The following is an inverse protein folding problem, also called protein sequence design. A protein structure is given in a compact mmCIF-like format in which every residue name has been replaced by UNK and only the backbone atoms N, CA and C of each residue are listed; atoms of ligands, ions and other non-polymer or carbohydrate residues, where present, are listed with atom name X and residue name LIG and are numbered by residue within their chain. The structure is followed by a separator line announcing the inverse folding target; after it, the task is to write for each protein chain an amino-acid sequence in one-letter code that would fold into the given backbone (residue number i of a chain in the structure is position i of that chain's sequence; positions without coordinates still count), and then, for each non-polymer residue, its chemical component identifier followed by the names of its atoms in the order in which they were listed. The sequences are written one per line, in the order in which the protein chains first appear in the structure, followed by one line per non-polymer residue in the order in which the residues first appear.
data_IF_290405805884
#
_entry.id   IF_290405805884
#
_cell.length_a   1.000
_cell.length_b   1.000
_cell.length_c   1.000
_cell.angle_alpha   90.00
_cell.angle_beta   90.00
_cell.angle_gamma   90.00
#
_symmetry.space_group_name_H-M   'P 1'
#
loop_
_entity.id
_entity.type
_entity.pdbx_description
1 polymer ?
#
# COMPACT_ATOMS: atom_id res chain seq x y z
N UNK A 1 62.90 -18.70 23.10
CA UNK A 1 61.82 -19.69 21.99
C UNK A 1 60.78 -19.60 22.59
N UNK A 2 60.42 -19.45 23.47
CA UNK A 2 59.08 -20.09 24.53
C UNK A 2 58.07 -19.04 24.35
N UNK A 3 58.01 -17.47 23.90
CA UNK A 3 57.87 -16.33 23.73
C UNK A 3 57.04 -15.90 22.43
N UNK A 4 57.20 -16.50 21.78
CA UNK A 4 57.39 -16.74 20.35
C UNK A 4 56.15 -17.35 20.12
N UNK A 5 55.86 -18.45 20.64
CA UNK A 5 55.33 -19.29 20.20
C UNK A 5 53.84 -19.11 21.44
N UNK A 6 53.83 -18.27 22.83
CA UNK A 6 52.44 -18.50 23.83
C UNK A 6 51.73 -17.23 22.57
N UNK A 7 52.01 -16.21 21.77
CA UNK A 7 51.32 -15.16 21.33
C UNK A 7 50.29 -16.22 19.93
N UNK A 8 51.22 -17.01 19.44
CA UNK A 8 50.21 -17.64 18.27
C UNK A 8 49.51 -18.62 19.60
N UNK A 9 49.63 -19.76 20.06
CA UNK A 9 48.40 -19.80 21.40
C UNK A 9 47.60 -19.40 21.52
N UNK A 10 48.25 -18.20 22.56
CA UNK A 10 46.81 -17.18 22.32
C UNK A 10 45.61 -16.93 21.62
N UNK A 11 46.55 -16.69 20.68
CA UNK A 11 45.37 -16.18 19.42
C UNK A 11 44.72 -17.12 18.75
N UNK A 12 45.17 -18.56 18.61
CA UNK A 12 44.01 -19.73 18.34
C UNK A 12 43.10 -19.75 19.70
N UNK A 13 43.38 -19.59 20.81
CA UNK A 13 42.66 -19.88 22.01
C UNK A 13 41.37 -18.63 22.14
N UNK A 14 42.45 -17.34 21.90
CA UNK A 14 41.02 -16.55 21.88
C UNK A 14 39.62 -16.95 20.56
N UNK A 15 40.57 -17.15 19.29
CA UNK A 15 39.78 -17.84 17.95
C UNK A 15 38.55 -18.95 18.71
N UNK A 16 39.25 -19.75 19.51
CA UNK A 16 38.66 -21.24 19.82
C UNK A 16 37.02 -20.45 20.72
N UNK A 17 38.06 -19.27 21.53
CA UNK A 17 36.72 -19.05 22.67
C UNK A 17 35.86 -18.38 21.61
N UNK A 18 35.72 -17.60 21.02
CA UNK A 18 34.72 -16.90 20.22
C UNK A 18 33.41 -17.77 19.38
N UNK A 19 34.43 -18.73 18.41
CA UNK A 19 33.73 -19.81 18.42
C UNK A 19 32.72 -20.72 19.23
N UNK A 20 33.17 -21.39 20.47
CA UNK A 20 32.67 -21.45 21.04
C UNK A 20 31.47 -20.69 22.29
N UNK A 21 31.59 -19.52 22.26
CA UNK A 21 31.14 -18.37 22.67
C UNK A 21 29.55 -18.22 21.20
N UNK A 22 29.94 -18.17 20.28
CA UNK A 22 28.80 -18.56 19.06
C UNK A 22 28.04 -19.95 19.06
N UNK A 23 28.35 -20.76 19.53
CA UNK A 23 28.09 -22.53 19.14
C UNK A 23 27.22 -22.03 20.51
N UNK A 24 27.71 -21.80 21.69
CA UNK A 24 27.01 -21.70 22.78
C UNK A 24 25.61 -20.95 23.51
N UNK A 25 25.97 -19.63 22.50
CA UNK A 25 24.80 -18.38 22.70
C UNK A 25 23.94 -19.16 22.32
N UNK A 26 23.09 -19.51 23.63
CA UNK A 26 21.73 -19.71 23.11
C UNK A 26 20.79 -18.80 22.26
N UNK A 27 20.48 -19.91 21.27
CA UNK A 27 19.29 -19.61 19.90
C UNK A 27 18.16 -19.31 20.70
N UNK A 28 18.01 -18.28 20.87
CA UNK A 28 16.67 -17.98 21.66
C UNK A 28 15.95 -17.55 20.10
N UNK A 29 15.01 -18.55 19.34
CA UNK A 29 14.14 -18.44 18.23
C UNK A 29 13.55 -17.07 18.84
N UNK A 30 13.75 -15.90 18.02
CA UNK A 30 13.30 -14.68 17.96
C UNK A 30 11.90 -15.11 18.25
N UNK A 31 11.06 -15.01 19.51
CA UNK A 31 9.70 -15.07 19.52
C UNK A 31 9.00 -14.06 19.17
N UNK A 32 8.20 -13.48 18.44
CA UNK A 32 7.58 -12.76 17.51
C UNK A 32 6.44 -12.44 19.18
N UNK A 33 6.58 -10.65 19.38
CA UNK A 33 5.04 -11.16 20.48
C UNK A 33 3.97 -10.86 19.87
N UNK A 34 3.32 -12.01 19.82
CA UNK A 34 2.03 -12.01 19.20
C UNK A 34 1.14 -12.19 20.89
N UNK A 35 0.98 -11.42 20.95
CA UNK A 35 -0.23 -10.72 22.15
C UNK A 35 -1.85 -12.17 21.63
N UNK A 36 -1.26 -12.93 21.89
CA UNK A 36 -3.09 -13.82 21.61
C UNK A 36 -3.55 -13.60 22.79
N UNK A 37 -4.17 -12.71 22.66
CA UNK A 37 -5.48 -12.41 23.92
C UNK A 37 -6.51 -13.14 23.31
N UNK A 38 -6.66 -14.56 23.86
CA UNK A 38 -7.94 -15.64 23.68
C UNK A 38 -9.33 -14.35 23.40
N UNK A 39 -9.52 -13.87 22.50
CA UNK A 39 -10.53 -13.72 22.08
C UNK A 39 -11.28 -14.52 22.64
N UNK A 40 -12.52 -14.43 23.51
CA UNK A 40 -13.47 -15.28 23.45
C UNK A 40 -14.35 -14.93 22.04
N UNK A 41 -14.41 -16.10 21.47
CA UNK A 41 -15.01 -16.18 20.40
C UNK A 41 -16.28 -15.92 20.47
N UNK A 42 -16.65 -15.16 21.31
CA UNK A 42 -18.27 -14.73 21.34
C UNK A 42 -18.50 -15.41 20.01
N UNK A 43 -19.50 -16.18 19.81
CA UNK A 43 -20.22 -16.74 18.59
C UNK A 43 -21.08 -15.80 17.33
N UNK A 44 -19.79 -15.60 17.04
CA UNK A 44 -20.06 -13.88 15.76
C UNK A 44 -21.05 -15.16 14.83
N UNK A 45 -22.14 -15.47 15.17
CA UNK A 45 -23.13 -15.41 13.72
C UNK A 45 -23.35 -14.27 13.02
N UNK A 46 -22.57 -13.97 12.66
CA UNK A 46 -22.41 -12.70 10.85
C UNK A 46 -21.02 -13.12 10.51
N UNK A 47 -21.21 -14.14 9.30
CA UNK A 47 -20.13 -13.88 8.30
C UNK A 47 -20.54 -12.37 7.70
N UNK A 48 -20.27 -10.97 8.02
CA UNK A 48 -20.15 -10.14 7.31
C UNK A 48 -19.14 -10.49 5.87
N UNK A 49 -20.12 -10.64 4.95
CA UNK A 49 -19.62 -11.03 3.60
C UNK A 49 -18.47 -10.16 3.33
N UNK A 50 -16.98 -10.76 3.54
CA UNK A 50 -16.22 -9.60 2.94
C UNK A 50 -16.40 -8.96 1.87
N UNK A 51 -16.26 -7.71 1.81
CA UNK A 51 -16.40 -7.02 0.40
C UNK A 51 -15.80 -7.05 -0.66
N UNK A 52 -16.48 -8.53 -2.00
CA UNK A 52 -15.29 -9.02 -3.05
C UNK A 52 -15.57 -7.67 -4.61
N UNK A 53 -15.58 -6.33 -3.96
CA UNK A 53 -15.55 -5.71 -5.05
C UNK A 53 -14.49 -5.25 -5.45
N UNK A 54 -14.48 -5.05 -7.10
CA UNK A 54 -13.28 -5.13 -7.83
C UNK A 54 -13.16 -3.27 -8.00
N UNK A 55 -11.29 -3.03 -8.15
CA UNK A 55 -11.19 -1.47 -9.20
C UNK A 55 -11.15 -2.02 -10.74
N UNK A 56 -11.77 -1.03 -11.47
CA UNK A 56 -11.42 -1.18 -12.68
C UNK A 56 -10.29 -0.35 -12.84
N UNK A 57 -9.41 -0.98 -13.56
CA UNK A 57 -8.00 0.12 -13.64
C UNK A 57 -8.39 0.80 -14.91
N UNK A 58 -8.17 2.26 -14.64
CA UNK A 58 -7.68 2.97 -16.15
C UNK A 58 -7.16 2.68 -16.77
N UNK A 59 -7.35 2.92 -17.91
CA UNK A 59 -6.85 2.38 -19.45
C UNK A 59 -6.10 3.94 -19.91
N UNK A 60 -5.06 4.00 -20.43
CA UNK A 60 -4.35 5.03 -20.83
C UNK A 60 -5.06 5.79 -21.42
N UNK A 61 -5.88 5.55 -22.34
CA UNK A 61 -7.24 6.59 -23.09
C UNK A 61 -7.71 7.44 -22.28
N UNK A 62 -8.26 6.72 -21.17
CA UNK A 62 -8.83 7.61 -19.83
C UNK A 62 -8.02 8.64 -18.89
N UNK A 63 -6.84 8.62 -19.21
CA UNK A 63 -6.33 9.40 -18.61
C UNK A 63 -5.95 10.50 -19.54
N UNK A 64 -6.59 11.81 -18.94
CA UNK A 64 -6.95 13.39 -19.42
C UNK A 64 -5.28 14.14 -18.77
N UNK A 65 -4.07 14.20 -19.61
CA UNK A 65 -2.97 14.76 -19.55
C UNK A 65 -3.32 16.58 -19.47
N UNK A 66 -3.24 17.18 -18.29
CA UNK A 66 -3.16 18.49 -18.23
C UNK A 66 -2.18 19.22 -18.82
N UNK A 67 -0.94 18.89 -17.93
CA UNK A 67 0.58 19.26 -18.03
C UNK A 67 1.30 18.70 -18.24
N UNK A 68 2.45 18.20 -18.84
CA UNK A 68 3.54 17.58 -18.88
C UNK A 68 4.75 18.16 -19.02
N UNK A 69 4.96 19.00 -18.25
CA UNK A 69 6.50 19.70 -18.60
C UNK A 69 7.14 18.90 -18.14
N UNK A 70 7.29 18.02 -17.02
CA UNK A 70 8.28 16.85 -16.84
C UNK A 70 9.08 16.14 -17.75
N UNK A 71 8.21 16.17 -19.12
CA UNK A 71 8.39 15.15 -20.41
C UNK A 71 8.19 13.53 -19.97
N UNK A 72 7.00 13.36 -19.10
CA UNK A 72 7.13 12.20 -18.88
C UNK A 72 6.41 11.03 -19.59
N UNK A 73 6.90 10.16 -20.01
CA UNK A 73 6.14 8.95 -20.93
C UNK A 73 4.79 8.62 -19.70
N UNK A 74 4.04 8.70 -20.58
CA UNK A 74 2.38 8.64 -19.96
C UNK A 74 2.16 7.27 -20.37
N UNK A 75 2.82 6.45 -21.88
CA UNK A 75 2.33 5.22 -21.16
C UNK A 75 2.97 4.21 -19.69
N UNK A 76 3.89 4.49 -19.63
CA UNK A 76 4.58 3.56 -18.72
C UNK A 76 4.26 4.59 -17.24
N UNK A 77 3.55 5.96 -17.03
CA UNK A 77 2.94 6.48 -16.30
C UNK A 77 1.44 5.58 -15.73
N UNK A 78 0.77 5.49 -17.13
CA UNK A 78 -0.57 4.73 -16.91
C UNK A 78 -0.53 3.39 -16.68
N UNK A 79 0.73 2.63 -16.81
CA UNK A 79 1.06 1.29 -16.14
C UNK A 79 1.64 1.16 -14.59
N UNK A 80 1.63 2.32 -14.34
CA UNK A 80 2.35 2.42 -12.77
C UNK A 80 1.07 2.45 -12.20
N UNK A 81 -0.38 3.98 -12.74
CA UNK A 81 -1.02 4.11 -12.18
C UNK A 81 -2.04 3.43 -12.09
N UNK A 82 -2.45 1.85 -13.12
CA UNK A 82 -2.47 0.63 -12.96
C UNK A 82 -2.34 -0.08 -12.25
N UNK A 83 -1.34 -0.19 -11.81
CA UNK A 83 -1.02 -1.17 -10.49
C UNK A 83 -0.96 -1.00 -9.16
N UNK A 84 -1.07 0.81 -9.00
CA UNK A 84 -1.43 1.18 -8.10
C UNK A 84 -3.05 1.32 -7.24
N UNK A 85 -3.95 1.13 -8.31
CA UNK A 85 -5.65 1.42 -8.92
C UNK A 85 -5.88 0.18 -8.36
N UNK A 86 -5.12 -0.80 -8.95
CA UNK A 86 -5.16 -2.63 -8.05
C UNK A 86 -5.12 -2.48 -6.58
N UNK A 87 -4.59 -1.24 -6.24
CA UNK A 87 -4.25 -1.56 -4.41
C UNK A 87 -5.21 -0.76 -3.95
N UNK A 88 -5.75 -0.36 -4.73
CA UNK A 88 -7.24 1.02 -4.11
C UNK A 88 -8.20 0.29 -3.93
N UNK A 89 -8.13 -0.92 -3.88
CA UNK A 89 -9.63 -2.09 -3.37
C UNK A 89 -9.98 -1.74 -2.54
N UNK A 90 -9.33 -2.44 -1.39
CA UNK A 90 -9.35 -2.36 0.09
C UNK A 90 -9.70 -1.12 0.78
N UNK A 91 -9.23 -0.37 0.50
CA UNK A 91 -9.72 1.10 1.07
C UNK A 91 -11.49 1.46 0.65
N UNK A 92 -11.61 0.86 0.01
CA UNK A 92 -13.68 1.12 0.02
C UNK A 92 -14.43 0.19 0.61
N UNK A 93 -13.78 -0.66 1.25
CA UNK A 93 -14.55 -1.96 1.51
C UNK A 93 -15.44 -1.25 3.18
N UNK A 94 -15.01 -0.34 3.85
CA UNK A 94 -15.73 0.29 4.68
C UNK A 94 -17.01 0.93 4.20
N UNK A 95 -16.41 1.67 3.11
CA UNK A 95 -18.04 2.02 2.23
C UNK A 95 -18.88 1.16 2.34
N UNK A 96 -19.05 -0.02 1.00
CA UNK A 96 -19.31 -0.98 0.69
C UNK A 96 -20.06 -1.61 2.00
N UNK A 97 -19.57 -1.71 2.93
CA UNK A 97 -19.92 -2.61 4.01
C UNK A 97 -21.22 -1.65 4.85
N UNK A 98 -21.01 -0.26 4.68
CA UNK A 98 -22.14 0.58 5.53
C UNK A 98 -22.97 0.62 4.22
N UNK A 99 -23.03 1.06 3.03
CA UNK A 99 -23.60 0.93 2.09
C UNK A 99 -25.01 -0.49 1.88
N UNK A 100 -24.44 -1.93 2.13
CA UNK A 100 -24.86 -2.91 2.15
C UNK A 100 -25.58 -2.97 3.39
N UNK A 101 -25.57 -2.63 4.80
CA UNK A 101 -26.17 -2.29 5.44
C UNK A 101 -27.67 -1.20 5.56
N UNK A 102 -27.38 -0.43 4.78
CA UNK A 102 -28.57 0.43 4.75
C UNK A 102 -29.05 0.03 3.43
N UNK A 103 -28.78 -0.81 2.34
CA UNK A 103 -29.65 -0.89 1.34
C UNK A 103 -30.05 -2.75 1.43
N UNK A 104 -30.24 -3.14 2.30
CA UNK A 104 -30.62 -4.25 2.98
C UNK A 104 -31.92 -4.89 2.24
N UNK A 105 -32.72 -4.05 1.23
CA UNK A 105 -33.96 -3.96 0.41
C UNK A 105 -33.64 -4.12 -0.81
N UNK A 106 -32.37 -3.74 -1.64
CA UNK A 106 -31.65 -3.98 -3.30
C UNK A 106 -30.31 -5.02 -3.43
N UNK A 107 -30.74 -5.41 -4.36
CA UNK A 107 -29.50 -6.39 -4.58
C UNK A 107 -28.47 -6.46 -4.84
N UNK A 108 -28.69 -5.14 -5.02
CA UNK A 108 -26.97 -4.27 -5.73
C UNK A 108 -26.56 -3.24 -5.11
N UNK A 109 -25.70 -2.75 -4.71
CA UNK A 109 -25.37 -1.45 -4.26
C UNK A 109 -24.70 -0.63 -5.22
N UNK A 110 -24.82 0.17 -6.14
CA UNK A 110 -24.02 1.16 -6.37
C UNK A 110 -22.67 0.97 -6.52
N UNK A 111 -22.09 1.26 -7.99
CA UNK A 111 -20.55 1.16 -8.45
C UNK A 111 -20.07 2.73 -7.78
N UNK A 112 -19.09 3.10 -7.16
CA UNK A 112 -18.29 4.18 -6.62
C UNK A 112 -17.44 4.68 -7.84
N UNK A 113 -18.20 5.82 -8.42
CA UNK A 113 -17.06 6.31 -9.78
C UNK A 113 -15.95 7.75 -8.71
N UNK A 114 -14.56 7.81 -9.19
CA UNK A 114 -13.97 8.90 -8.78
C UNK A 114 -13.32 9.72 -9.49
N UNK A 115 -13.00 11.00 -9.90
CA UNK A 115 -12.02 11.51 -11.05
C UNK A 115 -10.97 11.90 -9.89
N UNK A 116 -9.95 11.68 -9.99
CA UNK A 116 -8.70 11.93 -9.28
C UNK A 116 -7.81 13.45 -10.46
N UNK A 117 -7.96 14.56 -9.47
CA UNK A 117 -6.86 15.01 -10.46
C UNK A 117 -5.62 15.18 -9.12
N UNK A 118 -4.49 14.68 -10.18
CA UNK A 118 -2.97 14.53 -9.85
C UNK A 118 -1.85 14.84 -10.36
N UNK A 119 -1.39 15.29 -9.39
CA UNK A 119 0.07 16.15 -9.72
C UNK A 119 1.24 15.68 -9.07
N UNK A 120 2.41 15.31 -9.76
CA UNK A 120 3.80 14.57 -9.42
C UNK A 120 4.60 15.48 -9.86
N UNK A 121 5.39 15.81 -8.89
CA UNK A 121 6.64 16.90 -8.76
C UNK A 121 7.85 16.15 -9.45
N UNK A 122 8.83 16.92 -9.57
CA UNK A 122 10.10 16.64 -10.17
C UNK A 122 10.58 15.65 -8.79
N UNK A 123 10.39 14.89 -8.32
CA UNK A 123 11.01 14.00 -7.18
C UNK A 123 10.23 13.13 -7.06
N UNK A 124 9.15 12.91 -8.05
CA UNK A 124 8.25 11.45 -8.11
C UNK A 124 7.54 11.35 -7.06
N UNK A 125 6.75 12.86 -6.47
CA UNK A 125 6.01 12.72 -5.27
C UNK A 125 4.73 12.97 -5.59
N UNK A 126 3.43 12.08 -5.40
CA UNK A 126 2.19 12.84 -5.74
C UNK A 126 1.30 13.54 -4.70
N UNK A 127 0.53 14.46 -5.19
CA UNK A 127 -0.46 15.36 -4.75
C UNK A 127 -1.77 14.98 -5.51
N UNK A 128 -2.84 15.09 -4.50
CA UNK A 128 -4.31 14.75 -5.08
C UNK A 128 -4.47 16.78 -5.08
N UNK A 129 -5.02 16.79 -6.16
CA UNK A 129 -5.21 18.59 -6.04
C UNK A 129 -6.84 18.04 -5.52
N UNK A 130 -7.66 17.45 -6.15
CA UNK A 130 -9.02 17.30 -6.26
C UNK A 130 -9.72 15.91 -6.07
N UNK A 131 -10.98 15.35 -5.83
CA UNK A 131 -11.38 14.19 -5.81
C UNK A 131 -12.80 14.84 -5.99
N UNK A 132 -13.22 14.51 -7.28
CA UNK A 132 -14.65 14.55 -7.95
C UNK A 132 -15.58 13.08 -7.88
N UNK A 133 -16.33 12.79 -7.22
CA UNK A 133 -16.59 11.38 -6.84
C UNK A 133 -17.98 11.67 -6.81
N UNK A 134 -19.25 10.41 -7.18
CA UNK A 134 -20.93 10.51 -7.22
C UNK A 134 -21.18 9.98 -5.72
N UNK A 135 -20.06 9.56 -4.80
CA UNK A 135 -20.78 9.10 -3.14
C UNK A 135 -20.29 10.78 -2.61
N UNK A 136 -21.19 11.01 -1.69
CA UNK A 136 -20.71 12.25 -0.35
C UNK A 136 -19.75 11.08 0.93
N UNK A 137 -19.34 9.70 0.48
CA UNK A 137 -18.55 9.51 1.46
C UNK A 137 -16.92 10.33 1.54
N UNK A 138 -16.94 11.37 2.34
CA UNK A 138 -15.78 12.10 2.72
C UNK A 138 -14.72 11.12 3.81
N UNK A 139 -15.07 10.10 4.31
CA UNK A 139 -14.00 9.37 4.99
C UNK A 139 -13.39 8.42 3.54
N UNK A 140 -14.07 7.88 3.11
CA UNK A 140 -13.59 7.38 1.56
C UNK A 140 -12.10 8.28 1.44
N UNK A 141 -13.04 9.49 0.28
CA UNK A 141 -12.04 10.28 -0.19
C UNK A 141 -10.93 11.19 1.08
N UNK A 142 -10.72 10.94 1.94
CA UNK A 142 -9.73 11.22 3.02
C UNK A 142 -9.01 10.00 3.11
N UNK A 143 -9.33 9.06 2.85
CA UNK A 143 -8.18 7.85 3.06
C UNK A 143 -7.69 7.46 1.96
N UNK A 144 -8.47 7.73 0.83
CA UNK A 144 -7.88 7.87 -0.45
C UNK A 144 -6.73 8.69 -0.52
N UNK A 145 -7.19 10.09 -0.38
CA UNK A 145 -5.94 11.09 -0.25
C UNK A 145 -4.72 10.53 0.07
N UNK A 146 -5.16 10.57 2.00
CA UNK A 146 -3.62 10.02 2.38
C UNK A 146 -2.80 8.88 1.89
N UNK A 147 -3.62 8.12 1.71
CA UNK A 147 -3.12 6.41 1.17
C UNK A 147 -1.80 6.75 -0.14
N UNK A 148 -2.54 7.80 -0.89
CA UNK A 148 -1.88 8.21 -2.25
C UNK A 148 -0.52 9.03 -1.92
N UNK A 149 -0.51 10.11 -0.88
CA UNK A 149 0.13 10.89 -0.65
C UNK A 149 1.38 9.87 0.35
N UNK A 150 0.77 8.77 0.81
CA UNK A 150 2.15 7.84 1.70
C UNK A 150 2.59 7.24 1.01
N UNK A 151 1.91 6.87 -0.42
CA UNK A 151 2.87 5.27 -0.46
C UNK A 151 3.06 5.87 -1.82
N UNK A 152 1.86 6.18 -2.58
CA UNK A 152 2.57 6.37 -3.99
C UNK A 152 4.01 7.63 -4.62
N UNK A 153 4.69 6.92 -5.37
CA UNK A 153 6.24 7.26 -5.56
C UNK A 153 6.79 6.82 -7.06
N UNK A 154 6.45 7.77 -7.30
CA UNK A 154 6.81 7.62 -9.26
C UNK A 154 8.35 7.93 -9.44
N UNK A 155 9.10 7.39 -10.90
CA UNK A 155 10.19 8.20 -10.92
C UNK A 155 10.77 9.84 -11.23
N UNK A 156 11.47 10.08 -10.76
CA UNK A 156 12.23 11.49 -10.41
C UNK A 156 12.20 11.91 -11.78
N UNK A 157 12.08 13.41 -12.30
CA UNK A 157 12.53 13.74 -13.68
C UNK A 157 13.53 15.02 -13.35
N UNK A 158 13.98 15.21 -14.14
CA UNK A 158 15.14 16.35 -14.39
C UNK A 158 14.66 17.45 -13.66
N UNK A 159 13.48 18.01 -14.30
CA UNK A 159 12.77 19.14 -13.71
C UNK A 159 11.13 19.43 -13.79
N UNK A 160 10.40 20.22 -13.86
CA UNK A 160 8.57 20.23 -13.76
C UNK A 160 8.01 19.58 -13.34
N UNK A 161 6.39 19.73 -13.50
CA UNK A 161 5.42 18.53 -13.27
C UNK A 161 4.58 18.06 -13.88
N UNK A 162 4.08 17.18 -14.08
CA UNK A 162 3.06 16.28 -14.47
C UNK A 162 1.43 16.26 -13.65
N UNK A 163 0.52 17.25 -14.35
CA UNK A 163 -0.59 16.99 -13.95
C UNK A 163 -1.70 16.50 -14.96
N UNK A 164 -2.77 15.48 -14.26
CA UNK A 164 -3.49 14.68 -14.94
C UNK A 164 -4.80 14.16 -13.90
N UNK A 165 -5.77 13.89 -14.91
CA UNK A 165 -6.67 13.56 -14.25
C UNK A 165 -7.04 12.08 -14.50
N UNK A 166 -7.19 11.51 -13.49
CA UNK A 166 -7.57 9.93 -13.65
C UNK A 166 -8.49 9.56 -13.02
N UNK A 167 -9.60 8.76 -13.87
CA UNK A 167 -11.06 7.88 -13.19
C UNK A 167 -10.65 6.64 -12.29
N UNK A 168 -11.75 6.20 -11.27
CA UNK A 168 -11.37 5.18 -10.48
C UNK A 168 -12.26 4.96 -10.55
N UNK A 169 -12.76 3.54 -10.43
CA UNK A 169 -14.08 3.15 -10.37
C UNK A 169 -13.97 1.69 -9.53
N UNK A 170 -14.68 2.05 -8.23
CA UNK A 170 -14.85 0.54 -7.72
C UNK A 170 -16.51 0.21 -7.22
N UNK A 171 -15.79 -1.15 -8.23
CA UNK A 171 -17.38 -2.17 -8.35
C UNK A 171 -17.76 -2.82 -7.16
N UNK A 172 -19.17 -2.63 -6.95
CA UNK A 172 -20.07 -3.85 -5.84
C UNK A 172 -19.81 -5.03 -6.43
N UNK A 173 -20.06 -5.48 -7.55
CA UNK A 173 -20.03 -6.85 -8.07
C UNK A 173 -18.67 -7.05 -8.46
N UNK A 174 -18.82 -8.66 -8.67
CA UNK A 174 -17.94 -9.42 -9.25
C UNK A 174 -18.28 -9.89 -10.34
#
# INVERSE_FOLDING_TARGET
MFFRNLFGIFIIMLFLAMVAGVLLMPRNPYKTPVDVRQVEVEDVHKVETPFVGRMILPEVSDIEVLDNSAGRDMEQMARFLQGRAAGLHWLANEHFKKAWRNYRKRTTVPDVHARLILSVDSLGIFQVDSIMSDTDDLELGKRLQDHIKKYWRYRRSTSGKTDFIVPFIWTSKY
#
